data_IF_838721571060
#
_entry.id   IF_838721571060
#
_cell.length_a   1.000
_cell.length_b   1.000
_cell.length_c   1.000
_cell.angle_alpha   90.00
_cell.angle_beta   90.00
_cell.angle_gamma   90.00
#
_symmetry.space_group_name_H-M   'P 1'
#
loop_
_entity.id
_entity.type
_entity.pdbx_description
1 polymer ?
#
# COMPACT_ATOMS: atom_id res chain seq x y z
N UNK A 1 1.85 -16.51 8.86
CA UNK A 1 2.57 -15.49 8.08
C UNK A 1 3.41 -15.20 9.34
N UNK A 2 4.75 -14.36 8.92
CA UNK A 2 5.26 -14.21 10.29
C UNK A 2 5.16 -12.98 11.03
N UNK A 3 4.36 -12.25 12.46
CA UNK A 3 4.01 -10.89 12.56
C UNK A 3 5.24 -10.49 12.04
N UNK A 4 6.47 -10.49 12.34
CA UNK A 4 7.72 -9.70 11.62
C UNK A 4 7.26 -9.03 10.80
N UNK A 5 6.76 -9.48 9.43
CA UNK A 5 6.42 -9.14 8.61
C UNK A 5 5.42 -7.71 8.10
N UNK A 6 4.98 -7.81 9.15
CA UNK A 6 3.59 -6.80 9.63
C UNK A 6 4.58 -5.62 10.10
N UNK A 7 5.22 -5.89 11.23
CA UNK A 7 6.22 -4.47 11.72
C UNK A 7 6.63 -3.62 10.82
N UNK A 8 7.51 -4.29 9.65
CA UNK A 8 8.37 -3.93 8.71
C UNK A 8 7.27 -2.90 7.98
N UNK A 9 6.47 -2.67 8.16
CA UNK A 9 4.73 -1.82 7.33
C UNK A 9 4.29 -0.83 8.22
N UNK A 10 4.20 -1.15 9.52
CA UNK A 10 3.37 0.08 10.26
C UNK A 10 3.94 1.09 10.00
N UNK A 11 4.70 1.98 10.21
CA UNK A 11 5.12 2.95 9.55
C UNK A 11 4.82 3.47 8.16
N UNK A 12 4.79 2.62 7.42
CA UNK A 12 4.25 3.05 6.42
C UNK A 12 2.48 3.10 5.92
N UNK A 13 1.91 2.29 6.74
CA UNK A 13 0.63 2.30 7.00
C UNK A 13 0.28 3.59 7.93
N UNK A 14 1.18 3.96 8.53
CA UNK A 14 0.47 5.05 9.77
C UNK A 14 0.89 6.51 8.95
N UNK A 15 2.16 6.33 8.42
CA UNK A 15 2.13 7.61 7.24
C UNK A 15 0.94 7.74 5.96
N UNK A 16 0.59 6.52 5.84
CA UNK A 16 -0.53 6.45 4.94
C UNK A 16 -2.17 7.14 5.52
N UNK A 17 -2.16 6.82 6.86
CA UNK A 17 -3.32 7.40 7.12
C UNK A 17 -2.98 8.58 7.90
N UNK A 18 -2.17 9.33 8.10
CA UNK A 18 -1.81 10.90 8.61
C UNK A 18 -1.84 11.75 6.74
N UNK A 19 -1.90 11.12 5.49
CA UNK A 19 -1.63 11.52 4.31
C UNK A 19 -3.10 11.16 3.70
N UNK A 20 -3.54 10.04 3.86
CA UNK A 20 -4.49 9.41 2.70
C UNK A 20 -5.25 8.48 3.81
N UNK A 21 -6.42 9.60 4.47
CA UNK A 21 -6.86 8.61 6.17
C UNK A 21 -8.27 7.98 5.23
N UNK A 22 -8.51 8.25 3.94
CA UNK A 22 -9.41 6.93 3.07
C UNK A 22 -8.92 6.02 2.56
N UNK A 23 -7.84 6.14 3.04
CA UNK A 23 -7.03 4.31 2.45
C UNK A 23 -6.86 3.89 3.39
N UNK A 24 -7.00 2.80 3.25
CA UNK A 24 -6.55 0.72 3.98
C UNK A 24 -5.52 0.33 3.85
N UNK A 25 -5.08 -0.40 4.91
CA UNK A 25 -4.34 -1.70 5.01
C UNK A 25 -5.46 -2.79 4.38
N UNK A 26 -4.74 -3.40 3.66
CA UNK A 26 -5.11 -4.35 3.24
C UNK A 26 -4.12 -5.77 2.63
N UNK A 27 -4.52 -6.69 3.59
CA UNK A 27 -3.33 -8.21 4.23
C UNK A 27 -4.42 -8.86 2.99
N UNK A 28 -3.86 -9.75 1.69
CA UNK A 28 -4.65 -10.97 1.37
C UNK A 28 -3.37 -12.01 0.36
N UNK A 29 -3.66 -13.31 0.89
CA UNK A 29 -2.84 -14.14 0.71
C UNK A 29 -1.37 -13.85 0.61
N UNK A 30 -1.35 -13.18 1.70
CA UNK A 30 0.14 -12.85 2.36
C UNK A 30 0.88 -11.48 1.31
N UNK A 31 0.30 -10.58 1.11
CA UNK A 31 0.86 -9.84 0.20
C UNK A 31 -0.10 -8.92 1.00
N UNK A 32 0.78 -7.95 0.93
CA UNK A 32 0.97 -6.27 2.18
C UNK A 32 0.11 -5.62 0.86
N UNK A 33 -0.92 -4.90 1.12
CA UNK A 33 -2.15 -4.25 -0.14
C UNK A 33 -2.08 -2.71 0.40
N UNK A 34 -2.42 -2.00 -0.26
CA UNK A 34 -3.45 -0.54 0.24
C UNK A 34 -4.45 -0.53 -0.66
N UNK A 35 -5.80 -0.06 0.05
CA UNK A 35 -7.06 0.18 -0.95
C UNK A 35 -7.51 1.63 -0.67
N UNK A 36 -8.29 1.91 -1.72
CA UNK A 36 -8.92 2.88 -1.23
C UNK A 36 -10.07 3.21 -1.70
N UNK A 37 -10.92 3.54 -1.47
CA UNK A 37 -12.30 3.57 -1.59
C UNK A 37 -12.61 4.89 -2.85
N UNK A 38 -11.68 5.67 -3.15
CA UNK A 38 -11.42 6.64 -4.66
C UNK A 38 -11.84 5.91 -6.23
N UNK A 39 -12.05 6.93 -6.92
CA UNK A 39 -12.31 6.22 -8.35
C UNK A 39 -11.71 6.65 -8.96
N UNK A 40 -10.45 7.23 -8.26
CA UNK A 40 -9.40 7.68 -9.20
C UNK A 40 -8.01 7.70 -7.95
N UNK A 41 -7.14 7.30 -8.52
CA UNK A 41 -5.92 7.77 -7.93
C UNK A 41 -4.83 8.45 -8.67
N UNK A 42 -4.23 9.63 -8.44
CA UNK A 42 -3.14 10.31 -9.00
C UNK A 42 -1.68 9.28 -8.48
N UNK A 43 -0.87 8.92 -9.69
CA UNK A 43 0.07 8.23 -9.41
C UNK A 43 1.02 9.18 -8.23
N UNK A 44 1.14 10.38 -8.59
CA UNK A 44 1.70 11.38 -7.58
C UNK A 44 1.68 11.12 -6.23
N UNK A 45 0.27 10.39 -5.57
CA UNK A 45 -0.04 10.19 -4.28
C UNK A 45 1.18 9.31 -3.88
N UNK A 46 0.97 8.06 -5.17
CA UNK A 46 1.28 6.57 -4.40
C UNK A 46 2.80 6.73 -4.91
N UNK A 47 3.51 7.75 -6.13
CA UNK A 47 4.93 7.73 -6.17
C UNK A 47 5.60 8.37 -4.95
N UNK A 48 4.91 9.27 -3.77
CA UNK A 48 5.95 9.57 -3.23
C UNK A 48 6.06 8.57 -1.53
N UNK A 49 4.85 8.14 -1.69
CA UNK A 49 4.64 6.38 -0.78
C UNK A 49 6.13 5.17 -1.25
N UNK A 50 5.90 5.60 -2.47
CA UNK A 50 6.83 4.45 -3.34
C UNK A 50 8.41 4.68 -2.87
N UNK A 51 8.88 6.07 -2.90
CA UNK A 51 9.89 6.52 -2.79
C UNK A 51 10.67 6.60 -1.42
N UNK A 52 9.39 7.32 -0.34
CA UNK A 52 9.97 7.55 0.25
C UNK A 52 10.44 6.22 1.54
N UNK A 53 9.33 4.69 1.30
CA UNK A 53 9.98 3.66 1.79
C UNK A 53 10.33 2.86 1.49
N UNK A 54 11.17 2.94 -0.34
CA UNK A 54 11.99 2.45 -1.25
C UNK A 54 10.92 0.92 -1.42
N UNK A 55 9.52 1.25 -1.94
CA UNK A 55 8.76 -0.24 -2.68
C UNK A 55 8.56 -0.04 -3.79
N UNK A 56 8.28 -1.15 -4.33
CA UNK A 56 7.29 -1.19 -5.47
C UNK A 56 6.19 -1.56 -5.14
N UNK A 57 5.30 -1.15 -6.56
CA UNK A 57 4.19 -1.85 -6.90
C UNK A 57 4.43 -3.17 -7.24
N UNK A 58 3.83 -4.79 -7.14
CA UNK A 58 3.44 -5.93 -7.08
C UNK A 58 2.37 -5.62 -8.28
N UNK A 59 1.06 -5.11 -8.20
CA UNK A 59 0.00 -5.80 -8.48
C UNK A 59 -1.39 -3.83 -8.29
N UNK A 60 -2.03 -4.02 -9.64
CA UNK A 60 -2.96 -2.93 -9.42
C UNK A 60 -4.33 -3.93 -10.10
N UNK A 61 -5.37 -3.92 -8.95
CA UNK A 61 -6.69 -3.88 -9.02
C UNK A 61 -7.58 -3.04 -8.73
N UNK A 62 -8.67 -3.22 -9.62
CA UNK A 62 -9.84 -2.55 -10.09
C UNK A 62 -10.59 -3.38 -8.94
N UNK A 63 -11.20 -3.03 -7.74
CA UNK A 63 -11.92 -4.31 -7.40
C UNK A 63 -14.09 -3.48 -7.76
N UNK A 64 -14.80 -4.31 -8.90
CA UNK A 64 -15.81 -3.27 -8.80
C UNK A 64 -17.32 -3.32 -7.60
N UNK A 65 -16.35 -3.05 -6.43
CA UNK A 65 -17.13 -2.85 -5.27
C UNK A 65 -16.41 -2.46 -4.03
N UNK A 66 -15.14 -2.20 -3.98
CA UNK A 66 -14.06 -1.63 -3.20
C UNK A 66 -13.40 -0.90 -3.27
N UNK A 67 -13.61 -0.07 -4.41
CA UNK A 67 -12.46 0.88 -5.05
C UNK A 67 -11.09 0.12 -5.46
N UNK A 68 -9.80 1.25 -5.40
CA UNK A 68 -8.74 0.49 -6.13
C UNK A 68 -7.88 -0.12 -5.29
N UNK A 69 -7.12 -1.29 -5.46
CA UNK A 69 -5.85 -2.09 -4.54
C UNK A 69 -4.71 -2.00 -4.77
N UNK A 70 -3.64 -1.31 -4.34
CA UNK A 70 -2.36 -1.40 -4.78
C UNK A 70 -1.66 -2.47 -3.92
N UNK A 71 -0.86 -3.47 -4.71
CA UNK A 71 0.48 -4.69 -3.72
C UNK A 71 1.30 -3.65 -3.77
N UNK A 72 2.05 -3.70 -2.48
CA UNK A 72 3.13 -3.05 -2.10
C UNK A 72 4.19 -4.18 -1.95
N UNK A 73 5.73 -4.01 -1.46
CA UNK A 73 6.53 -4.66 -1.45
C UNK A 73 8.04 -3.62 -0.98
N UNK A 74 8.69 -3.76 -0.30
CA UNK A 74 9.66 -3.28 0.44
C UNK A 74 10.65 -3.76 -0.98
N UNK A 75 11.64 -2.64 -1.45
CA UNK A 75 12.84 -3.22 -1.91
C UNK A 75 13.88 -3.93 -1.52
N UNK A 76 14.72 -4.69 -0.78
CA UNK A 76 15.79 -5.04 -0.37
C UNK A 76 16.83 -4.37 -1.21
N UNK A 77 17.40 -3.37 0.01
CA UNK A 77 18.97 -2.54 -0.36
C UNK A 77 19.83 -3.42 -0.60
N UNK A 78 20.25 -3.38 -1.90
CA UNK A 78 21.47 -4.26 -2.01
C UNK A 78 22.81 -3.94 -1.25
#
# INVERSE_FOLDING_TARGET
MNENKLEEYDEIFDFIVDNHPDWEKLLTDGHIKIKTNQNKVQFSQIEQILQKFNLRLTDISYSDYYGIVFGIEKLETV
#
